data_IF_813548944910
#
_entry.id   IF_813548944910
#
_cell.length_a   1.000
_cell.length_b   1.000
_cell.length_c   1.000
_cell.angle_alpha   90.00
_cell.angle_beta   90.00
_cell.angle_gamma   90.00
#
_symmetry.space_group_name_H-M   'P 1'
#
loop_
_entity.id
_entity.type
_entity.pdbx_description
1 polymer ?
#
# COMPACT_ATOMS: atom_id res chain seq x y z
N UNK A 1 1.07 -23.47 -13.25
CA UNK A 1 1.43 -21.88 -12.43
C UNK A 1 3.41 -21.54 -12.41
N UNK A 2 3.54 -20.81 -13.10
CA UNK A 2 5.05 -20.55 -12.71
C UNK A 2 5.53 -20.15 -11.49
N UNK A 3 6.29 -20.81 -10.81
CA UNK A 3 6.58 -20.73 -9.65
C UNK A 3 7.59 -19.91 -9.57
N UNK A 4 7.04 -18.45 -9.34
CA UNK A 4 7.69 -16.93 -8.86
C UNK A 4 8.33 -17.20 -7.26
N UNK A 5 9.60 -18.01 -7.23
CA UNK A 5 10.06 -17.25 -5.68
C UNK A 5 10.06 -15.81 -5.30
N UNK A 6 8.84 -15.24 -4.85
CA UNK A 6 8.96 -14.27 -3.99
C UNK A 6 9.74 -14.54 -3.44
N UNK A 7 10.96 -13.83 -2.52
CA UNK A 7 11.86 -14.09 -1.09
C UNK A 7 10.50 -13.48 -0.38
N UNK A 8 9.41 -14.43 -0.03
CA UNK A 8 8.48 -14.46 1.15
C UNK A 8 9.25 -14.23 2.76
N UNK A 9 10.12 -13.33 3.10
CA UNK A 9 10.11 -12.96 4.57
C UNK A 9 8.84 -12.38 4.71
N UNK A 10 8.21 -13.45 5.67
CA UNK A 10 6.28 -12.52 5.91
C UNK A 10 7.56 -11.80 7.40
N UNK A 11 7.21 -10.53 6.69
CA UNK A 11 6.96 -9.28 7.34
C UNK A 11 6.27 -9.15 8.40
N UNK A 12 6.79 -9.10 9.60
CA UNK A 12 6.12 -9.69 10.90
C UNK A 12 5.43 -8.05 11.44
N UNK A 13 4.36 -7.86 10.66
CA UNK A 13 3.48 -6.17 11.08
C UNK A 13 3.13 -6.41 12.66
N UNK A 14 3.36 -5.41 13.05
CA UNK A 14 3.15 -4.96 14.37
C UNK A 14 1.78 -4.58 14.56
N UNK A 15 1.06 -5.01 15.15
CA UNK A 15 -0.50 -4.71 15.48
C UNK A 15 -0.89 -4.14 14.39
N UNK A 16 -1.17 -5.23 13.53
CA UNK A 16 -2.45 -4.90 11.77
C UNK A 16 -3.62 -4.59 12.61
N UNK A 17 -4.71 -3.66 11.97
CA UNK A 17 -5.60 -3.32 12.27
C UNK A 17 -6.64 -4.55 11.43
N UNK A 18 -6.02 -5.28 10.49
CA UNK A 18 -6.88 -6.56 9.67
C UNK A 18 -5.83 -7.28 8.96
N UNK A 19 -6.10 -8.80 9.36
CA UNK A 19 -4.83 -9.50 8.37
C UNK A 19 -6.14 -9.98 6.90
N UNK A 20 -6.00 -10.40 6.09
CA UNK A 20 -6.24 -11.36 4.98
C UNK A 20 -5.32 -11.60 3.98
N UNK A 21 -5.20 -12.23 2.95
CA UNK A 21 -4.63 -12.99 2.03
C UNK A 21 -4.96 -12.80 0.69
N UNK A 22 -4.12 -12.36 0.25
CA UNK A 22 -3.91 -12.01 -1.41
C UNK A 22 -4.51 -12.73 -2.13
N UNK A 23 -5.62 -12.95 -3.20
CA UNK A 23 -6.20 -14.28 -3.70
C UNK A 23 -5.41 -14.16 -5.20
N UNK A 24 -4.69 -13.34 -5.79
CA UNK A 24 -3.81 -13.76 -6.46
C UNK A 24 -2.46 -14.39 -6.58
N UNK A 25 -1.53 -14.12 -5.10
CA UNK A 25 -0.17 -14.48 -5.01
C UNK A 25 -0.07 -15.02 -3.53
N UNK A 26 -1.38 -15.38 -2.98
CA UNK A 26 -1.73 -16.46 -1.72
C UNK A 26 -1.08 -15.64 -0.14
N UNK A 27 -0.11 -14.42 -0.41
CA UNK A 27 0.62 -13.94 0.30
C UNK A 27 -0.20 -13.74 1.83
N UNK A 28 0.15 -13.61 2.65
CA UNK A 28 -0.71 -12.93 3.73
C UNK A 28 -0.29 -11.52 4.19
N UNK A 29 -1.35 -10.47 4.14
CA UNK A 29 -1.56 -9.12 4.21
C UNK A 29 -2.02 -8.55 5.42
N UNK A 30 -1.55 -7.64 5.87
CA UNK A 30 -2.23 -6.61 6.75
C UNK A 30 -2.32 -4.91 6.51
N UNK A 31 -3.70 -4.94 6.22
CA UNK A 31 -3.57 -3.01 6.63
C UNK A 31 -3.13 -2.61 8.06
N UNK A 32 -2.47 -1.88 8.02
CA UNK A 32 -1.81 -0.87 9.58
C UNK A 32 -2.86 0.94 9.52
N UNK A 33 -3.48 1.12 8.75
CA UNK A 33 -4.39 1.98 8.29
C UNK A 33 -5.72 1.49 9.02
N UNK A 34 -6.68 2.15 9.58
CA UNK A 34 -7.84 2.18 9.64
C UNK A 34 -8.66 3.07 8.98
N UNK A 35 -9.86 2.41 8.35
CA UNK A 35 -10.48 3.87 7.53
C UNK A 35 -11.39 4.83 8.45
N UNK A 36 -11.62 4.49 9.47
CA UNK A 36 -12.36 5.37 10.27
C UNK A 36 -11.32 6.14 11.06
N UNK A 37 -11.41 7.26 11.37
CA UNK A 37 -10.91 8.62 12.52
C UNK A 37 -10.94 8.11 13.90
N UNK A 38 -9.60 8.06 14.28
CA UNK A 38 -9.33 7.24 15.72
C UNK A 38 -9.17 9.00 16.72
N UNK A 39 -9.38 8.41 18.11
CA UNK A 39 -9.57 9.63 18.66
C UNK A 39 -8.01 10.61 18.63
N UNK A 40 -7.19 10.02 18.69
CA UNK A 40 -5.94 10.16 17.92
C UNK A 40 -5.59 11.73 17.00
N UNK A 41 -6.62 11.41 16.19
CA UNK A 41 -7.13 11.94 15.15
C UNK A 41 -7.83 13.47 14.96
N UNK A 42 -8.63 12.93 15.93
CA UNK A 42 -9.36 14.50 16.67
C UNK A 42 -8.84 15.25 17.67
N UNK A 43 -7.73 14.28 18.58
CA UNK A 43 -6.75 15.68 18.97
C UNK A 43 -5.75 16.19 18.32
N UNK A 44 -5.38 15.76 17.02
CA UNK A 44 -4.91 16.76 16.08
C UNK A 44 -5.71 17.51 15.40
N UNK A 45 -6.68 17.39 15.24
CA UNK A 45 -7.65 18.28 14.29
C UNK A 45 -7.97 19.19 15.45
N UNK A 46 -8.06 19.36 16.38
CA UNK A 46 -8.32 20.28 17.49
C UNK A 46 -7.16 21.35 17.63
N UNK A 47 -6.00 20.76 17.73
CA UNK A 47 -4.61 21.20 17.65
C UNK A 47 -4.57 22.48 16.28
N UNK A 48 -3.93 21.76 15.57
CA UNK A 48 -4.25 21.86 13.80
C UNK A 48 -5.43 23.29 13.76
N UNK A 49 -6.61 23.25 14.06
CA UNK A 49 -7.11 23.82 13.87
C UNK A 49 -7.09 25.32 14.59
N UNK A 50 -6.94 24.99 15.41
CA UNK A 50 -6.68 26.11 17.01
C UNK A 50 -5.26 27.13 16.65
N UNK A 51 -4.41 26.27 16.08
CA UNK A 51 -3.17 27.34 15.52
C UNK A 51 -3.35 27.66 14.01
N UNK A 52 -4.48 27.38 13.13
CA UNK A 52 -4.74 27.78 12.15
C UNK A 52 -5.66 28.61 12.17
N UNK A 53 -6.63 29.13 13.37
CA UNK A 53 -7.43 29.88 13.92
C UNK A 53 -6.23 30.83 14.02
N UNK A 54 -5.67 30.93 15.17
CA UNK A 54 -4.56 31.85 15.90
C UNK A 54 -3.66 32.56 14.57
N UNK A 55 -3.13 31.69 13.98
CA UNK A 55 -2.42 32.35 12.67
C UNK A 55 -3.77 33.27 11.88
N UNK A 56 -4.74 32.61 11.49
CA UNK A 56 -5.46 33.64 10.87
C UNK A 56 -6.32 34.69 11.38
N UNK A 57 -6.14 34.90 12.68
CA UNK A 57 -6.73 36.11 13.79
C UNK A 57 -6.65 37.23 13.18
N UNK A 58 -5.52 37.91 13.17
CA UNK A 58 -5.31 39.16 12.67
C UNK A 58 -5.97 39.50 11.06
N UNK A 59 -6.10 38.24 10.43
CA UNK A 59 -7.11 38.64 8.90
C UNK A 59 -8.16 38.90 8.81
N UNK A 60 -8.91 37.18 9.47
CA UNK A 60 -10.57 37.16 9.09
C UNK A 60 -11.31 36.93 11.00
N UNK A 61 -10.43 37.44 12.04
CA UNK A 61 -11.22 37.42 13.36
C UNK A 61 -11.86 36.39 13.90
N UNK A 62 -12.75 36.41 13.83
CA UNK A 62 -14.58 35.21 14.05
C UNK A 62 -14.57 34.61 12.86
N UNK A 63 -14.34 34.91 11.49
CA UNK A 63 -14.77 34.03 10.18
C UNK A 63 -14.01 33.09 10.53
N UNK A 64 -12.43 33.31 11.18
CA UNK A 64 -11.95 32.03 11.02
C UNK A 64 -12.41 30.62 11.70
N UNK A 65 -13.17 30.94 12.32
CA UNK A 65 -13.98 30.11 12.64
C UNK A 65 -14.22 28.55 11.08
N UNK A 66 -14.47 29.56 9.44
CA UNK A 66 -14.58 28.50 9.14
C UNK A 66 -13.69 27.36 8.77
N UNK A 67 -12.27 27.85 9.17
CA UNK A 67 -11.24 26.90 8.83
C UNK A 67 -11.33 25.55 9.53
N UNK A 68 -11.99 25.19 10.57
CA UNK A 68 -12.50 24.05 10.80
C UNK A 68 -12.79 22.97 10.30
N UNK A 69 -13.68 23.48 8.94
CA UNK A 69 -14.13 22.63 8.05
C UNK A 69 -13.58 22.49 6.97
N UNK A 70 -12.37 23.42 6.43
CA UNK A 70 -10.89 23.02 6.02
C UNK A 70 -10.51 22.11 6.37
N UNK A 71 -9.65 22.44 7.67
CA UNK A 71 -8.73 20.91 8.15
C UNK A 71 -9.79 19.75 8.56
N UNK A 72 -11.15 19.61 8.84
CA UNK A 72 -11.66 18.40 8.40
C UNK A 72 -11.64 17.87 7.09
N UNK A 73 -11.78 18.79 6.29
CA UNK A 73 -11.85 18.34 4.89
C UNK A 73 -10.35 17.67 4.36
N UNK A 74 -9.84 18.20 4.78
CA UNK A 74 -8.01 17.50 4.47
C UNK A 74 -7.70 16.44 5.21
N UNK A 75 -7.95 16.38 7.05
CA UNK A 75 -8.05 15.04 7.39
C UNK A 75 -8.80 13.80 6.72
N UNK A 76 -10.06 14.35 6.42
CA UNK A 76 -10.66 12.87 6.10
C UNK A 76 -10.71 12.51 4.67
N UNK A 77 -9.63 13.32 4.00
CA UNK A 77 -9.31 13.39 2.60
C UNK A 77 -7.98 12.76 2.77
N UNK A 78 -6.98 12.94 3.42
CA UNK A 78 -6.14 12.22 4.14
C UNK A 78 -5.65 10.92 4.08
N UNK A 79 -6.92 10.68 5.27
CA UNK A 79 -6.69 9.27 5.59
C UNK A 79 -7.43 8.43 4.62
N UNK A 80 -8.42 9.33 4.14
CA UNK A 80 -8.78 8.30 2.64
C UNK A 80 -7.65 8.11 1.96
N UNK A 81 -6.72 8.81 1.40
CA UNK A 81 -6.18 8.50 0.58
C UNK A 81 -4.93 8.07 0.74
N UNK A 82 -4.23 8.29 2.15
CA UNK A 82 -3.54 6.68 2.88
C UNK A 82 -4.56 5.40 2.97
N UNK A 83 -5.18 4.95 3.02
CA UNK A 83 -5.53 3.95 3.06
C UNK A 83 -6.38 3.08 1.93
N UNK A 84 -6.15 4.19 0.74
CA UNK A 84 -6.22 3.42 -1.17
C UNK A 84 -4.98 3.43 -1.28
N UNK A 85 -4.15 3.62 -0.51
CA UNK A 85 -2.20 3.52 -0.76
C UNK A 85 -1.90 2.33 -0.05
N UNK A 86 -2.51 1.56 0.27
CA UNK A 86 -2.36 0.23 1.05
C UNK A 86 -3.15 -0.60 0.83
N UNK A 87 -3.54 -0.39 -0.37
CA UNK A 87 -4.99 -1.33 -0.93
C UNK A 87 -4.09 -2.55 -2.13
N UNK A 88 -3.33 -1.72 -2.83
CA UNK A 88 -2.52 -2.42 -3.54
C UNK A 88 -1.29 -3.26 -3.45
N UNK A 89 -1.54 -4.60 -4.20
CA UNK A 89 -0.47 -5.53 -3.80
C UNK A 89 1.08 -5.14 -4.13
N UNK A 90 2.35 -4.74 -2.76
CA UNK A 90 3.50 -4.94 -3.40
C UNK A 90 4.32 -6.50 -4.09
N UNK A 91 3.22 -7.25 -4.00
CA UNK A 91 4.00 -8.56 -5.02
C UNK A 91 3.58 -8.28 -6.29
N UNK A 92 2.29 -8.59 -6.43
CA UNK A 92 1.61 -8.75 -7.80
C UNK A 92 0.83 -7.47 -7.90
N UNK A 93 1.05 -6.03 -7.76
CA UNK A 93 0.36 -5.02 -8.40
C UNK A 93 -1.63 -4.94 -8.08
N UNK A 94 -1.86 -6.22 -7.41
CA UNK A 94 -3.70 -6.91 -7.30
C UNK A 94 -4.16 -5.98 -6.21
N UNK A 95 -4.94 -5.25 -7.20
CA UNK A 95 -6.20 -4.10 -6.49
C UNK A 95 -7.18 -5.18 -5.97
N UNK A 96 -7.48 -4.78 -5.02
CA UNK A 96 -9.14 -5.47 -4.50
C UNK A 96 -10.22 -4.60 -4.50
N UNK A 97 -10.15 -3.56 -4.62
CA UNK A 97 -11.16 -2.46 -4.91
C UNK A 97 -11.16 -1.99 -6.11
N UNK A 98 -10.21 -2.07 -7.31
CA UNK A 98 -10.53 -2.55 -8.51
C UNK A 98 -11.35 -3.51 -8.81
N UNK A 99 -10.63 -4.87 -8.44
CA UNK A 99 -11.19 -6.28 -8.76
C UNK A 99 -13.17 -5.74 -8.79
N UNK A 100 -13.57 -5.59 -7.66
CA UNK A 100 -15.06 -5.27 -7.20
C UNK A 100 -15.59 -4.52 -7.97
N UNK A 101 -14.93 -2.97 -8.81
CA UNK A 101 -14.95 -2.41 -9.29
C UNK A 101 -15.47 -2.78 -10.98
N UNK A 102 -14.39 -3.00 -11.16
CA UNK A 102 -14.29 -3.79 -12.79
C UNK A 102 -12.92 -4.13 -12.82
N UNK A 103 -13.30 -5.55 -13.57
CA UNK A 103 -11.69 -6.49 -13.28
C UNK A 103 -11.42 -6.48 -14.48
N UNK A 104 -11.76 -5.63 -15.47
CA UNK A 104 -10.73 -5.45 -16.71
C UNK A 104 -9.63 -4.89 -16.41
N UNK A 105 -9.94 -3.44 -15.18
CA UNK A 105 -8.92 -2.59 -15.09
C UNK A 105 -8.07 -3.03 -13.96
N UNK A 106 -8.45 -4.19 -13.28
CA UNK A 106 -7.58 -4.50 -12.00
C UNK A 106 -6.82 -5.76 -13.04
N UNK A 107 -7.28 -6.23 -14.29
CA UNK A 107 -6.02 -7.10 -15.33
C UNK A 107 -4.98 -6.14 -15.54
N UNK A 108 -5.20 -4.95 -16.13
CA UNK A 108 -4.88 -4.21 -16.85
C UNK A 108 -3.67 -3.57 -15.61
N UNK A 109 -4.32 -3.35 -14.30
CA UNK A 109 -2.82 -2.80 -13.34
C UNK A 109 -1.44 -3.80 -13.18
N UNK A 110 -2.60 -4.91 -12.96
CA UNK A 110 -1.61 -6.50 -12.45
C UNK A 110 -0.39 -6.65 -13.81
N UNK A 111 -0.89 -6.36 -15.17
CA UNK A 111 0.18 -6.29 -16.16
C UNK A 111 1.14 -4.84 -16.21
N UNK A 112 0.29 -4.30 -15.67
CA UNK A 112 1.35 -3.02 -15.73
C UNK A 112 2.28 -2.88 -14.95
N UNK A 113 1.95 -3.54 -13.78
CA UNK A 113 2.70 -3.45 -12.21
C UNK A 113 3.80 -4.59 -12.92
N UNK A 114 3.64 -5.72 -13.84
CA UNK A 114 4.73 -7.14 -13.87
C UNK A 114 5.24 -6.80 -15.44
N UNK A 115 4.90 -5.62 -16.60
CA UNK A 115 5.53 -4.79 -17.25
C UNK A 115 6.82 -3.86 -16.67
N UNK A 116 6.45 -3.18 -15.54
CA UNK A 116 7.28 -2.33 -15.01
C UNK A 116 8.39 -2.76 -14.21
N UNK A 117 8.38 -3.94 -13.66
CA UNK A 117 8.92 -4.93 -12.49
C UNK A 117 10.17 -5.49 -13.98
N UNK A 118 9.69 -5.76 -15.43
CA UNK A 118 10.49 -6.00 -16.25
C UNK A 118 10.42 -7.55 -16.34
N UNK A 119 8.74 -7.89 -15.97
CA UNK A 119 8.98 -9.82 -16.32
C UNK A 119 7.75 -9.88 -17.68
N UNK A 120 7.06 -8.97 -18.06
CA UNK A 120 6.65 -9.21 -19.05
C UNK A 120 6.60 -8.34 -20.67
N UNK A 121 6.33 -8.38 -21.32
CA UNK A 121 7.11 -8.04 -23.13
C UNK A 121 5.16 -7.05 -22.96
N UNK A 122 5.70 -5.70 -24.37
CA UNK A 122 4.44 -4.95 -24.69
C UNK A 122 3.15 -6.10 -25.03
N UNK A 123 3.71 -7.23 -25.53
CA UNK A 123 2.71 -8.11 -26.74
C UNK A 123 1.84 -8.79 -24.86
N UNK A 124 2.40 -9.04 -23.94
CA UNK A 124 1.86 -9.82 -22.62
C UNK A 124 2.52 -11.45 -23.18
N UNK A 125 3.73 -11.39 -23.90
CA UNK A 125 4.40 -12.96 -23.79
C UNK A 125 5.30 -12.97 -22.91
N UNK A 126 5.64 -13.61 -21.71
CA UNK A 126 6.90 -13.87 -20.40
C UNK A 126 7.77 -13.68 -21.48
N UNK A 127 8.62 -13.13 -21.19
CA UNK A 127 10.04 -12.95 -21.97
C UNK A 127 10.85 -14.24 -21.49
N UNK A 128 11.46 -14.64 -22.60
CA UNK A 128 11.75 -15.93 -22.67
C UNK A 128 13.59 -15.34 -22.12
N UNK A 129 13.48 -15.54 -20.57
CA UNK A 129 15.17 -15.69 -19.93
C UNK A 129 15.37 -15.16 -18.87
N UNK A 130 15.10 -15.69 -18.38
CA UNK A 130 15.83 -15.94 -16.62
C UNK A 130 15.88 -17.16 -16.22
N UNK A 131 16.42 -18.12 -16.51
CA UNK A 131 17.12 -19.03 -16.28
C UNK A 131 18.35 -18.88 -16.24
N UNK A 132 19.44 -18.73 -15.19
CA UNK A 132 20.63 -19.02 -15.09
C UNK A 132 21.01 -17.87 -14.27
N UNK A 133 21.15 -17.38 -12.58
CA UNK A 133 21.76 -16.67 -11.86
C UNK A 133 21.62 -17.47 -10.53
N UNK A 134 21.60 -18.99 -9.98
CA UNK A 134 21.50 -19.29 -9.05
C UNK A 134 21.90 -20.18 -8.87
N UNK A 135 22.89 -20.89 -10.02
CA UNK A 135 24.05 -22.28 -10.02
C UNK A 135 24.85 -21.90 -9.66
N UNK A 136 25.38 -21.55 -8.19
CA UNK A 136 27.21 -21.48 -7.98
C UNK A 136 27.47 -20.91 -7.01
N UNK A 137 27.42 -21.90 -5.87
CA UNK A 137 28.36 -21.32 -4.29
C UNK A 137 26.95 -21.48 -3.29
N UNK A 138 26.74 -22.55 -2.50
CA UNK A 138 27.38 -22.91 -1.17
C UNK A 138 27.27 -24.19 -1.18
N UNK A 139 28.91 -24.53 -0.62
CA UNK A 139 29.16 -25.82 -0.23
C UNK A 139 29.09 -26.75 0.98
N UNK A 140 28.81 -28.07 0.72
CA UNK A 140 28.92 -28.88 1.91
C UNK A 140 29.73 -28.76 2.90
N UNK A 141 29.72 -28.56 4.08
CA UNK A 141 30.94 -28.37 4.96
C UNK A 141 30.70 -30.12 5.09
N UNK A 142 31.22 -30.97 4.51
CA UNK A 142 32.17 -32.15 4.64
C UNK A 142 32.52 -32.72 6.39
N UNK A 143 31.77 -33.58 6.79
CA UNK A 143 31.83 -34.02 7.76
C UNK A 143 33.19 -34.99 7.93
N UNK A 144 34.20 -34.73 8.81
CA UNK A 144 34.98 -36.03 9.05
C UNK A 144 35.02 -36.58 10.23
N UNK A 145 34.80 -37.52 10.49
CA UNK A 145 34.77 -38.68 11.83
C UNK A 145 33.86 -38.63 12.85
#
# INVERSE_FOLDING_TARGET
>A
MKDFKFDARPYKYKNPVKRFFCPLCGVERAFNLSHRLTPKHYFQMIIVTAFTTLLLFPFMEWEGLFSFFAVWAIFELGIRMAFRKEIPCPHCGFDASWYKKDVKMARKLVKDFWRENGVVDEDGQSAPGQNNSQASQIQEPTQPF
#
